data_IF_460064995036
#
_entry.id   IF_460064995036
#
_cell.length_a   1.000
_cell.length_b   1.000
_cell.length_c   1.000
_cell.angle_alpha   90.00
_cell.angle_beta   90.00
_cell.angle_gamma   90.00
#
_symmetry.space_group_name_H-M   'P 1'
#
loop_
_entity.id
_entity.type
_entity.pdbx_description
1 polymer ?
#
# COMPACT_ATOMS: atom_id res chain seq x y z
N UNK A 1 22.17 41.34 62.75
CA UNK A 1 21.77 40.01 62.53
C UNK A 1 21.06 40.62 60.57
N UNK A 2 21.60 40.33 60.07
CA UNK A 2 20.85 41.02 58.59
C UNK A 2 19.88 40.67 57.85
N UNK A 3 19.08 41.21 57.75
CA UNK A 3 17.95 40.67 56.80
C UNK A 3 18.06 41.03 55.39
N UNK A 4 18.14 40.54 54.33
CA UNK A 4 18.37 39.88 53.32
C UNK A 4 16.57 39.58 52.64
N UNK A 5 16.49 40.82 51.97
CA UNK A 5 15.08 40.66 51.43
C UNK A 5 15.04 40.78 49.91
N UNK A 6 15.04 39.28 49.76
CA UNK A 6 15.05 39.04 47.93
C UNK A 6 14.05 39.72 47.10
N UNK A 7 14.29 40.98 46.51
CA UNK A 7 13.61 41.35 45.47
C UNK A 7 13.28 40.58 44.75
N UNK A 8 12.18 39.11 43.94
CA UNK A 8 11.98 38.41 42.96
C UNK A 8 11.55 39.67 41.90
N UNK A 9 12.53 39.77 41.18
CA UNK A 9 12.14 40.99 39.75
C UNK A 9 11.13 40.13 38.66
N UNK A 10 9.41 39.96 38.73
CA UNK A 10 8.64 39.20 38.26
C UNK A 10 8.94 40.07 36.52
N UNK A 11 9.27 39.30 35.81
CA UNK A 11 9.99 39.58 34.28
C UNK A 11 8.96 39.60 33.55
N UNK A 12 8.15 40.56 33.89
CA UNK A 12 6.40 40.42 32.78
C UNK A 12 7.40 40.48 31.11
N UNK A 13 7.15 39.52 30.67
CA UNK A 13 6.99 39.02 29.27
C UNK A 13 6.39 39.96 28.65
N UNK A 14 6.40 40.93 28.00
CA UNK A 14 5.68 41.73 26.94
C UNK A 14 5.40 40.98 25.78
N UNK A 15 4.66 39.97 25.79
CA UNK A 15 4.11 39.55 24.37
C UNK A 15 3.56 40.80 23.57
N UNK A 16 4.37 41.31 22.70
CA UNK A 16 4.19 42.52 21.89
C UNK A 16 3.06 41.73 20.52
N UNK A 17 1.73 42.14 20.85
CA UNK A 17 0.90 41.43 20.01
C UNK A 17 0.66 41.92 18.69
N UNK A 18 1.92 42.04 17.74
CA UNK A 18 1.93 42.39 16.39
C UNK A 18 1.25 41.85 15.82
N UNK A 19 0.10 41.56 15.95
CA UNK A 19 -1.24 41.09 15.28
C UNK A 19 -2.11 41.85 13.82
N UNK A 20 -1.69 43.03 13.84
CA UNK A 20 -2.42 43.55 12.80
C UNK A 20 -2.01 43.85 11.17
N UNK A 21 -1.00 42.87 11.05
CA UNK A 21 -0.36 42.65 9.66
C UNK A 21 -0.10 41.33 9.09
N UNK A 22 -0.91 40.45 9.85
CA UNK A 22 -0.34 38.73 9.29
C UNK A 22 -1.82 38.44 8.63
N UNK A 23 -1.88 37.60 7.33
CA UNK A 23 -2.78 36.83 7.29
C UNK A 23 -2.18 35.14 7.93
N UNK A 24 -3.72 34.89 8.73
CA UNK A 24 -3.36 33.51 9.35
C UNK A 24 -2.75 32.57 8.55
N UNK A 25 -2.57 31.37 8.73
CA UNK A 25 -2.53 30.14 7.83
C UNK A 25 -3.70 29.55 7.60
N UNK A 26 -3.65 29.13 6.58
CA UNK A 26 -5.09 28.28 6.19
C UNK A 26 -4.74 26.49 6.28
N UNK A 27 -6.02 26.01 6.56
CA UNK A 27 -6.26 24.40 7.10
C UNK A 27 -6.50 23.91 5.69
N UNK A 28 -6.03 22.85 5.31
CA UNK A 28 -6.11 22.03 4.62
C UNK A 28 -7.74 21.65 4.11
N UNK A 29 -8.24 21.82 5.55
CA UNK A 29 -9.43 21.15 5.18
C UNK A 29 -10.44 22.56 4.46
N UNK A 30 -10.12 23.82 4.18
CA UNK A 30 -10.54 24.89 3.60
C UNK A 30 -10.32 24.64 2.03
N UNK A 31 -9.64 23.43 1.57
CA UNK A 31 -9.44 23.16 -0.04
C UNK A 31 -9.79 21.54 -0.49
N UNK A 32 -10.69 21.50 -1.27
CA UNK A 32 -10.71 19.96 -1.80
C UNK A 32 -10.21 19.80 -3.46
N UNK A 33 -9.77 18.97 -3.58
CA UNK A 33 -9.28 18.89 -4.61
C UNK A 33 -9.69 17.46 -5.60
N UNK A 34 -9.80 17.67 -6.61
CA UNK A 34 -10.44 16.54 -7.54
C UNK A 34 -9.92 16.02 -8.87
N UNK A 35 -9.61 15.19 -9.20
CA UNK A 35 -9.89 13.85 -8.14
C UNK A 35 -8.58 14.04 -7.30
N UNK A 36 -9.01 13.22 -6.08
CA UNK A 36 -8.00 12.53 -5.19
C UNK A 36 -8.08 10.99 -4.49
N UNK A 37 -6.82 10.78 -4.84
CA UNK A 37 -5.30 11.26 -5.51
C UNK A 37 -5.62 11.38 -6.68
N UNK A 38 -4.29 12.26 -7.13
CA UNK A 38 -4.44 12.80 -8.47
C UNK A 38 -3.89 11.87 -9.54
N UNK A 39 -4.92 11.91 -10.88
CA UNK A 39 -4.77 11.15 -11.89
C UNK A 39 -4.52 11.65 -13.24
N UNK A 40 -3.42 10.75 -14.26
CA UNK A 40 -3.33 10.94 -15.46
C UNK A 40 -4.55 11.09 -16.30
N UNK A 41 -4.51 11.94 -17.26
CA UNK A 41 -5.47 11.54 -18.18
C UNK A 41 -4.66 12.28 -19.82
N UNK A 42 -4.10 11.16 -20.64
CA UNK A 42 -3.94 11.62 -21.85
C UNK A 42 -2.36 12.37 -21.40
N UNK A 43 -1.76 12.00 -20.84
CA UNK A 43 -0.19 12.71 -20.47
C UNK A 43 -0.47 13.71 -19.46
N UNK A 44 -1.48 14.48 -19.25
CA UNK A 44 -1.51 15.40 -18.11
C UNK A 44 -2.09 14.84 -16.83
N UNK A 45 -1.72 15.74 -16.08
CA UNK A 45 -2.77 15.61 -14.57
C UNK A 45 -3.73 16.63 -14.25
N UNK A 46 -4.71 16.75 -14.77
CA UNK A 46 -5.93 17.56 -14.37
C UNK A 46 -5.92 17.57 -12.84
N UNK A 47 -6.54 19.05 -12.62
CA UNK A 47 -6.90 18.85 -11.19
C UNK A 47 -7.82 19.99 -10.63
N UNK A 48 -9.02 19.77 -10.25
CA UNK A 48 -9.89 20.95 -9.65
C UNK A 48 -9.60 21.40 -8.26
N UNK A 49 -9.49 22.61 -7.95
CA UNK A 49 -9.36 22.82 -6.24
C UNK A 49 -10.36 23.70 -6.35
N UNK A 50 -11.35 23.13 -5.46
CA UNK A 50 -11.91 24.06 -4.63
C UNK A 50 -11.71 24.57 -3.25
N UNK A 51 -12.09 25.84 -3.19
CA UNK A 51 -11.07 26.67 -1.97
C UNK A 51 -12.52 27.50 -1.26
N UNK A 52 -12.10 27.29 -0.19
CA UNK A 52 -12.81 28.55 0.60
C UNK A 52 -12.06 29.16 1.88
N UNK A 53 -12.33 30.45 1.31
CA UNK A 53 -11.76 31.87 2.40
C UNK A 53 -12.01 31.73 3.35
N UNK A 54 -11.89 31.75 4.58
CA UNK A 54 -13.02 31.91 6.35
C UNK A 54 -13.20 33.13 6.15
N UNK A 55 -14.38 32.95 6.81
CA UNK A 55 -14.84 34.38 7.03
C UNK A 55 -13.39 35.50 8.11
N UNK A 56 -13.30 36.67 8.11
CA UNK A 56 -12.19 37.61 8.60
C UNK A 56 -10.76 37.12 7.62
N UNK A 57 -10.77 36.55 7.00
CA UNK A 57 -9.31 35.61 6.42
C UNK A 57 -9.07 36.50 5.23
N UNK A 58 -9.86 37.01 4.29
CA UNK A 58 -8.63 37.98 3.39
C UNK A 58 -9.47 40.02 3.48
N UNK A 59 -8.62 40.16 4.45
CA UNK A 59 -8.78 41.90 4.86
C UNK A 59 -8.86 42.51 3.36
N UNK A 60 -9.23 43.66 3.60
CA UNK A 60 -9.61 44.70 2.46
C UNK A 60 -8.55 44.98 1.77
N UNK A 61 -7.36 45.10 1.92
CA UNK A 61 -6.42 45.51 0.90
C UNK A 61 -5.60 44.74 0.76
N UNK A 62 -5.79 43.40 1.26
CA UNK A 62 -4.84 42.15 0.95
C UNK A 62 -5.44 41.33 -0.83
N UNK A 63 -4.72 40.83 -1.16
CA UNK A 63 -4.34 40.62 -2.47
C UNK A 63 -3.70 38.96 -2.18
N UNK A 64 -3.79 37.74 -2.50
CA UNK A 64 -3.23 36.57 -2.17
C UNK A 64 -3.21 35.71 -3.70
N UNK A 65 -2.17 35.45 -4.16
CA UNK A 65 -2.17 34.64 -5.28
C UNK A 65 -1.75 33.53 -5.16
N UNK A 66 -2.63 32.17 -5.27
CA UNK A 66 -2.61 30.71 -4.86
C UNK A 66 -1.76 30.10 -6.31
N UNK A 67 -1.01 29.31 -6.06
CA UNK A 67 -0.37 28.48 -6.65
C UNK A 67 -0.38 26.97 -6.79
N UNK A 68 -1.10 25.94 -7.18
CA UNK A 68 -1.25 24.91 -6.91
C UNK A 68 0.75 24.35 -7.64
N UNK A 69 1.33 23.25 -6.77
CA UNK A 69 2.43 22.91 -6.83
C UNK A 69 2.49 21.78 -6.46
N UNK A 70 3.28 20.77 -7.69
CA UNK A 70 3.26 19.69 -7.37
C UNK A 70 4.67 19.01 -7.13
N UNK A 71 4.71 18.51 -6.05
CA UNK A 71 6.09 18.62 -5.33
C UNK A 71 6.33 16.45 -5.48
N UNK A 72 7.72 16.26 -6.02
CA UNK A 72 7.95 15.27 -6.50
C UNK A 72 9.53 14.90 -6.84
N UNK A 73 9.76 13.39 -6.24
CA UNK A 73 11.20 13.10 -7.16
C UNK A 73 12.17 14.52 -6.21
N UNK A 74 13.13 14.20 -5.06
CA UNK A 74 14.35 15.09 -5.00
C UNK A 74 14.23 16.40 -4.73
N UNK A 75 13.20 16.64 -4.98
CA UNK A 75 12.56 18.31 -4.26
C UNK A 75 12.38 19.29 -5.94
N UNK A 76 11.93 18.24 -7.10
CA UNK A 76 11.37 18.89 -8.61
C UNK A 76 9.94 19.59 -8.20
N UNK A 77 9.71 20.46 -8.32
CA UNK A 77 8.63 20.73 -8.43
C UNK A 77 7.56 21.20 -10.04
N UNK A 78 6.71 20.97 -10.21
CA UNK A 78 5.92 21.33 -11.11
C UNK A 78 5.06 22.25 -10.66
N UNK A 79 4.70 23.53 -11.12
CA UNK A 79 4.04 24.28 -10.73
C UNK A 79 2.83 24.88 -12.07
N UNK A 80 1.43 24.65 -11.43
CA UNK A 80 0.10 24.70 -12.26
C UNK A 80 -0.24 26.36 -12.30
N UNK A 81 -1.33 26.50 -13.35
CA UNK A 81 -2.30 27.74 -13.06
C UNK A 81 -2.34 28.51 -11.91
N UNK A 82 -1.97 29.51 -11.69
CA UNK A 82 -2.05 30.75 -10.63
C UNK A 82 -3.82 31.07 -10.68
N UNK A 83 -3.96 31.52 -9.61
CA UNK A 83 -5.53 32.02 -9.46
C UNK A 83 -5.43 33.91 -8.53
N UNK A 84 -5.35 34.62 -8.96
CA UNK A 84 -5.52 35.91 -7.50
C UNK A 84 -6.87 36.02 -7.08
N UNK A 85 -6.93 36.77 -5.85
CA UNK A 85 -8.09 36.65 -5.36
C UNK A 85 -7.43 38.19 -4.64
N UNK A 86 -8.37 38.99 -4.04
CA UNK A 86 -8.05 40.15 -3.99
C UNK A 86 -9.65 40.65 -2.65
N UNK A 87 -8.79 41.54 -1.58
CA UNK A 87 -10.12 41.97 -0.60
C UNK A 87 -11.07 43.16 -1.41
N UNK A 88 -11.92 43.52 -0.68
CA UNK A 88 -13.10 44.67 -0.72
C UNK A 88 -12.23 45.80 -1.22
N UNK A 89 -11.26 46.51 -0.85
CA UNK A 89 -10.28 47.65 -1.11
C UNK A 89 -9.41 47.84 -2.25
N UNK A 90 -9.15 46.75 -2.92
CA UNK A 90 -8.48 46.78 -3.69
C UNK A 90 -9.17 46.96 -5.12
N UNK A 91 -8.12 47.86 -5.70
CA UNK A 91 -9.05 47.99 -7.57
C UNK A 91 -7.92 47.22 -8.52
N UNK A 92 -8.90 46.35 -8.85
CA UNK A 92 -8.11 45.24 -9.60
C UNK A 92 -9.23 44.40 -9.79
N UNK A 93 -9.35 43.72 -11.28
CA UNK A 93 -9.84 42.52 -11.81
C UNK A 93 -10.40 41.61 -11.66
N UNK A 94 -9.58 41.20 -10.10
CA UNK A 94 -9.36 39.48 -9.47
C UNK A 94 -10.68 39.07 -9.12
N UNK A 95 -10.97 38.12 -8.67
CA UNK A 95 -12.12 37.98 -7.80
C UNK A 95 -12.29 38.40 -6.32
N UNK A 96 -13.09 39.19 -6.52
CA UNK A 96 -13.23 39.54 -4.91
C UNK A 96 -13.38 38.98 -3.39
N UNK A 97 -13.29 38.61 -2.82
CA UNK A 97 -13.07 38.26 -1.68
C UNK A 97 -13.84 39.38 -0.10
N UNK A 98 -15.26 38.38 0.12
CA UNK A 98 -16.01 39.26 1.57
C UNK A 98 -14.82 38.98 2.89
N UNK A 99 -14.60 40.32 3.16
CA UNK A 99 -14.29 39.97 4.71
C UNK A 99 -14.98 39.96 5.56
N UNK A 100 -15.85 40.00 5.35
CA UNK A 100 -17.21 39.71 6.48
C UNK A 100 -17.64 38.01 6.10
N UNK A 101 -18.00 37.96 5.08
CA UNK A 101 -18.89 36.79 4.41
C UNK A 101 -17.50 35.66 4.39
N UNK A 102 -16.45 35.91 3.90
CA UNK A 102 -15.27 34.73 3.51
C UNK A 102 -15.87 34.59 2.04
N UNK A 103 -15.23 33.68 1.27
CA UNK A 103 -15.75 33.34 -0.02
C UNK A 103 -15.19 32.08 -0.57
N UNK A 104 -16.02 31.43 -1.72
CA UNK A 104 -15.37 30.26 -2.22
C UNK A 104 -14.64 30.81 -3.88
N UNK A 105 -14.01 29.85 -4.19
CA UNK A 105 -13.52 29.71 -5.07
C UNK A 105 -13.41 28.08 -6.00
N UNK A 106 -13.35 27.83 -7.24
CA UNK A 106 -12.68 26.78 -7.84
C UNK A 106 -12.12 27.29 -9.05
N UNK A 107 -10.86 26.58 -9.27
CA UNK A 107 -9.43 26.83 -9.82
C UNK A 107 -9.19 25.38 -10.70
N UNK A 108 -8.95 25.17 -11.64
CA UNK A 108 -8.26 24.11 -13.10
C UNK A 108 -7.09 24.54 -13.03
N UNK A 109 -6.50 23.22 -13.03
CA UNK A 109 -4.55 23.44 -13.20
C UNK A 109 -4.76 21.93 -14.04
N UNK A 110 -3.60 21.59 -14.41
CA UNK A 110 -3.05 20.75 -15.02
C UNK A 110 -1.38 20.76 -14.97
N UNK A 111 -1.18 19.61 -14.85
CA UNK A 111 0.76 19.56 -15.07
C UNK A 111 1.15 18.37 -16.18
N UNK A 112 1.74 18.52 -17.10
CA UNK A 112 2.82 17.82 -17.81
C UNK A 112 2.94 16.60 -16.95
N UNK A 113 2.48 15.46 -17.31
CA UNK A 113 2.79 14.21 -16.28
C UNK A 113 4.64 13.33 -17.30
N UNK A 114 4.83 13.40 -15.67
CA UNK A 114 6.47 12.68 -16.47
C UNK A 114 6.17 11.35 -14.74
N UNK A 115 6.87 10.65 -15.27
CA UNK A 115 6.68 8.91 -14.47
C UNK A 115 7.04 9.24 -12.98
N UNK A 116 8.16 10.09 -12.69
CA UNK A 116 8.77 10.66 -11.12
C UNK A 116 7.44 11.21 -10.46
N UNK A 117 6.43 11.50 -10.99
CA UNK A 117 5.37 11.64 -10.33
C UNK A 117 4.36 11.30 -9.76
N UNK A 118 4.90 9.61 -9.99
CA UNK A 118 3.83 8.91 -9.18
C UNK A 118 3.81 8.65 -7.54
N UNK A 119 4.56 9.20 -6.99
CA UNK A 119 5.33 9.41 -5.83
C UNK A 119 5.33 11.34 -5.73
N UNK A 120 4.48 12.02 -5.77
CA UNK A 120 4.17 13.21 -5.58
C UNK A 120 3.14 13.71 -4.12
N UNK A 121 2.85 14.99 -3.72
CA UNK A 121 2.06 15.76 -2.94
C UNK A 121 2.24 17.05 -3.62
N UNK A 122 0.91 17.56 -4.04
CA UNK A 122 0.02 18.61 -4.02
C UNK A 122 0.38 19.49 -3.22
N UNK A 123 0.63 21.02 -3.47
CA UNK A 123 1.01 21.92 -2.51
C UNK A 123 -0.12 22.70 -3.24
N UNK A 124 -0.72 24.07 -2.15
CA UNK A 124 -1.32 24.90 -2.51
C UNK A 124 0.02 26.22 -1.77
N UNK A 125 0.52 26.84 -2.84
CA UNK A 125 1.70 27.87 -1.99
C UNK A 125 1.01 29.41 -2.71
N UNK A 126 1.09 29.89 -1.70
CA UNK A 126 0.26 31.38 -1.48
C UNK A 126 1.46 32.17 -1.77
N UNK A 127 1.57 33.70 -2.71
CA UNK A 127 2.01 35.13 -2.87
C UNK A 127 1.03 35.85 -2.45
N UNK A 128 0.93 36.33 -1.07
CA UNK A 128 0.07 36.95 -0.53
C UNK A 128 1.04 38.65 -0.10
N UNK A 129 -0.08 39.54 -0.17
CA UNK A 129 0.87 41.06 0.24
C UNK A 129 -0.79 41.31 0.42
N UNK A 130 -0.48 42.80 1.70
CA UNK A 130 -1.30 43.34 2.29
C UNK A 130 -1.52 44.34 2.10
N UNK A 131 -1.43 45.93 1.38
CA UNK A 131 -1.23 46.13 0.67
C UNK A 131 0.16 46.50 0.14
N UNK A 132 0.98 47.28 0.20
CA UNK A 132 2.62 47.14 -0.30
C UNK A 132 3.29 45.97 0.61
N UNK A 133 2.69 45.71 1.72
CA UNK A 133 3.77 44.43 2.73
C UNK A 133 3.52 43.38 2.40
N UNK A 134 4.41 42.48 2.03
CA UNK A 134 4.37 40.90 1.70
C UNK A 134 4.02 40.36 3.26
N UNK A 135 3.28 39.00 2.99
CA UNK A 135 3.20 38.71 4.31
C UNK A 135 3.26 37.08 3.31
N UNK A 136 3.96 36.16 4.59
CA UNK A 136 3.92 34.96 4.66
C UNK A 136 2.69 34.00 4.61
N UNK A 137 2.65 33.17 4.20
CA UNK A 137 1.16 32.18 4.35
C UNK A 137 1.46 30.70 3.73
N UNK A 138 1.91 30.14 4.93
CA UNK A 138 2.51 28.75 4.92
C UNK A 138 2.02 27.84 3.45
N UNK A 139 2.19 27.06 3.27
CA UNK A 139 2.03 25.98 1.86
C UNK A 139 0.94 25.01 2.60
N UNK A 140 -0.18 24.88 1.71
CA UNK A 140 -0.88 23.53 2.54
C UNK A 140 -0.61 22.69 1.57
N UNK A 141 -0.58 21.12 1.63
CA UNK A 141 -0.67 20.07 1.27
C UNK A 141 -2.09 19.63 1.11
N UNK A 142 -2.81 19.44 -0.29
CA UNK A 142 -3.89 19.35 -0.77
C UNK A 142 -4.27 17.85 -1.43
N UNK A 143 -3.03 17.54 -1.96
CA UNK A 143 -3.93 15.85 -2.78
C UNK A 143 -2.42 15.46 -2.62
N UNK A 144 -2.50 14.03 -2.74
CA UNK A 144 -1.54 13.15 -2.77
C UNK A 144 -1.09 12.49 -4.06
N UNK A 145 0.12 12.35 -4.92
CA UNK A 145 0.30 11.30 -5.89
C UNK A 145 -0.28 11.04 -6.99
N UNK A 146 0.22 10.56 -8.44
CA UNK A 146 -0.49 10.46 -9.57
C UNK A 146 -0.22 8.82 -10.00
N UNK A 147 -2.14 8.77 -10.24
CA UNK A 147 -2.44 7.06 -10.41
C UNK A 147 -2.17 7.57 -11.74
N UNK A 148 -1.15 6.63 -12.49
CA UNK A 148 -0.86 6.67 -13.62
C UNK A 148 -1.25 5.28 -14.07
N UNK A 149 -2.33 4.84 -14.23
CA UNK A 149 -3.19 3.83 -14.80
C UNK A 149 -2.89 3.50 -16.37
N UNK A 150 -3.51 4.67 -16.72
CA UNK A 150 -3.54 4.76 -18.30
C UNK A 150 -2.39 4.67 -18.80
N UNK A 151 -1.34 5.56 -18.28
CA UNK A 151 0.05 5.31 -19.04
C UNK A 151 0.84 4.16 -18.42
N UNK A 152 0.73 3.87 -17.82
CA UNK A 152 1.21 2.33 -17.26
C UNK A 152 0.22 1.68 -18.68
N UNK A 153 -1.13 1.28 -18.95
CA UNK A 153 -1.62 0.38 -19.78
C UNK A 153 -1.03 0.34 -20.86
N UNK A 154 -0.72 1.67 -21.65
CA UNK A 154 0.01 2.09 -22.55
C UNK A 154 1.32 1.49 -23.30
N UNK A 155 2.15 1.62 -21.98
CA UNK A 155 3.61 1.09 -22.06
C UNK A 155 3.30 -0.39 -21.97
N UNK A 156 2.60 -1.23 -21.35
CA UNK A 156 2.60 -2.53 -21.34
C UNK A 156 1.61 -2.83 -22.77
N UNK A 157 0.65 -2.39 -23.58
CA UNK A 157 0.49 -2.56 -25.27
C UNK A 157 1.64 -2.21 -26.07
N UNK A 158 2.69 -1.72 -25.70
CA UNK A 158 3.31 -0.99 -26.71
C UNK A 158 4.73 -1.97 -25.90
N UNK A 159 4.85 -3.16 -24.96
CA UNK A 159 5.70 -3.99 -25.08
C UNK A 159 5.34 -5.02 -24.18
N UNK A 160 3.89 -5.22 -24.97
CA UNK A 160 3.28 -6.98 -25.02
C UNK A 160 4.28 -7.65 -25.72
N UNK A 161 5.09 -7.55 -26.14
CA UNK A 161 6.08 -8.67 -26.39
C UNK A 161 6.85 -9.26 -24.98
N UNK A 162 7.39 -8.63 -24.08
CA UNK A 162 8.39 -8.85 -23.27
C UNK A 162 8.03 -9.10 -21.92
N UNK A 163 6.69 -9.23 -21.78
CA UNK A 163 5.90 -9.64 -20.20
C UNK A 163 5.25 -11.11 -19.63
N UNK A 164 6.38 -12.10 -20.65
CA UNK A 164 6.19 -13.23 -20.45
C UNK A 164 6.98 -13.10 -18.82
N UNK A 165 6.42 -13.26 -17.27
CA UNK A 165 7.32 -13.51 -15.86
C UNK A 165 7.05 -15.28 -16.27
N UNK A 166 8.26 -15.94 -16.01
CA UNK A 166 8.52 -17.27 -15.56
C UNK A 166 7.52 -17.50 -14.82
N UNK A 167 6.32 -18.27 -14.62
CA UNK A 167 5.85 -18.83 -13.16
C UNK A 167 6.03 -19.57 -12.83
N UNK A 168 5.52 -20.40 -11.84
CA UNK A 168 5.98 -21.45 -10.89
C UNK A 168 4.28 -22.58 -11.62
N UNK A 169 4.53 -22.35 -12.52
CA UNK A 169 3.22 -22.98 -13.01
C UNK A 169 3.79 -24.02 -13.31
N UNK A 170 3.17 -25.69 -12.61
CA UNK A 170 3.83 -26.70 -12.95
C UNK A 170 2.38 -27.69 -13.39
N UNK A 171 2.18 -27.62 -14.75
CA UNK A 171 1.35 -28.72 -15.46
C UNK A 171 1.35 -29.78 -14.69
N UNK A 172 2.08 -30.73 -14.50
CA UNK A 172 2.44 -31.91 -13.48
C UNK A 172 3.41 -31.78 -12.00
N UNK A 173 2.08 -32.04 -11.02
CA UNK A 173 3.14 -31.66 -9.67
C UNK A 173 2.99 -33.56 -9.47
N UNK A 174 4.45 -33.84 -8.87
CA UNK A 174 4.70 -35.15 -8.07
C UNK A 174 4.27 -35.05 -6.81
N UNK A 175 2.67 -36.26 -6.55
CA UNK A 175 2.93 -36.08 -5.49
C UNK A 175 3.09 -37.35 -4.52
N UNK A 176 3.67 -37.43 -3.34
CA UNK A 176 4.13 -38.94 -2.47
C UNK A 176 2.93 -39.23 -1.68
N UNK A 177 2.31 -39.87 -1.07
CA UNK A 177 1.89 -40.45 -0.28
C UNK A 177 2.38 -41.70 0.72
N UNK A 178 2.39 -41.31 2.44
CA UNK A 178 2.98 -42.30 2.55
C UNK A 178 2.05 -42.82 3.92
N UNK A 179 2.69 -44.52 3.95
CA UNK A 179 1.64 -45.49 4.76
C UNK A 179 2.58 -45.93 5.75
N UNK A 180 2.14 -46.02 7.18
CA UNK A 180 3.26 -46.82 8.04
C UNK A 180 2.24 -47.93 8.62
N UNK A 181 2.29 -49.17 8.67
CA UNK A 181 2.02 -50.12 9.07
C UNK A 181 3.42 -50.69 10.41
N UNK A 182 2.74 -50.89 11.36
CA UNK A 182 3.46 -51.45 12.80
C UNK A 182 3.02 -52.95 12.73
N UNK A 183 3.82 -53.57 12.97
CA UNK A 183 3.79 -55.25 13.19
C UNK A 183 4.11 -55.30 14.96
N UNK A 184 3.47 -56.40 15.22
CA UNK A 184 4.14 -57.11 16.67
C UNK A 184 5.50 -57.35 16.30
N UNK A 185 6.13 -57.60 17.99
CA UNK A 185 7.24 -58.16 17.33
C UNK A 185 7.14 -59.44 17.53
N UNK A 186 8.46 -59.82 16.43
CA UNK A 186 8.38 -61.57 15.79
C UNK A 186 7.04 -61.85 15.37
N UNK A 187 6.35 -60.89 14.23
CA UNK A 187 5.38 -61.28 13.71
C UNK A 187 5.37 -60.34 12.40
N UNK A 188 4.65 -60.88 11.20
CA UNK A 188 4.19 -60.42 10.08
C UNK A 188 2.94 -60.43 9.65
N UNK A 189 1.92 -60.62 10.79
CA UNK A 189 0.34 -60.43 10.18
C UNK A 189 -0.28 -58.84 10.54
N UNK A 190 -0.86 -58.53 9.76
CA UNK A 190 -1.56 -57.52 9.62
C UNK A 190 -2.76 -57.06 10.38
N UNK A 191 -2.50 -56.81 11.14
CA UNK A 191 -3.86 -55.82 12.22
C UNK A 191 -4.66 -54.83 11.94
N UNK A 192 -5.68 -55.59 12.18
CA UNK A 192 -7.03 -54.47 11.35
C UNK A 192 -7.05 -53.41 12.06
N UNK A 193 -6.07 -53.40 13.80
CA UNK A 193 -6.58 -52.32 13.89
C UNK A 193 -5.47 -50.96 13.00
N UNK A 194 -4.20 -51.61 12.27
CA UNK A 194 -3.40 -50.67 11.83
C UNK A 194 -4.26 -50.01 10.23
N UNK A 195 -4.40 -51.50 9.62
CA UNK A 195 -5.10 -50.62 8.72
C UNK A 195 -6.40 -49.87 8.73
N UNK A 196 -6.86 -49.78 10.02
CA UNK A 196 -7.85 -48.38 10.17
C UNK A 196 -6.61 -47.36 10.59
N UNK A 197 -5.56 -47.58 10.39
CA UNK A 197 -4.63 -46.32 10.81
C UNK A 197 -5.34 -44.98 9.74
N UNK A 198 -4.91 -43.77 10.03
CA UNK A 198 -4.88 -42.95 9.30
C UNK A 198 -4.47 -42.63 8.23
N UNK A 199 -3.12 -42.93 8.33
CA UNK A 199 -1.92 -42.72 7.04
C UNK A 199 -2.28 -44.01 5.89
N UNK A 200 -3.03 -44.98 6.75
CA UNK A 200 -2.95 -46.35 5.51
C UNK A 200 -4.71 -46.03 5.25
N UNK A 201 -5.61 -45.50 5.45
CA UNK A 201 -6.38 -44.98 5.02
C UNK A 201 -6.40 -44.14 3.76
N UNK A 202 -5.59 -42.91 4.47
CA UNK A 202 -5.35 -41.51 3.66
C UNK A 202 -4.78 -42.60 2.09
N UNK A 203 -3.49 -43.07 2.10
CA UNK A 203 -3.19 -43.94 1.15
C UNK A 203 -4.30 -45.08 0.35
N UNK A 204 -5.03 -45.44 1.23
CA UNK A 204 -6.18 -46.33 0.03
C UNK A 204 -7.10 -45.43 -0.45
N UNK A 205 -7.17 -44.28 0.03
CA UNK A 205 -7.93 -43.49 -0.54
C UNK A 205 -7.75 -42.72 -1.82
N UNK A 206 -6.44 -42.68 -1.53
CA UNK A 206 -5.52 -41.70 -2.83
C UNK A 206 -5.49 -42.93 -3.83
N UNK A 207 -5.13 -44.05 -3.76
CA UNK A 207 -5.33 -45.53 -4.51
C UNK A 207 -6.25 -45.36 -5.47
N UNK A 208 -7.68 -45.16 -4.81
CA UNK A 208 -8.94 -45.04 -5.40
C UNK A 208 -9.40 -43.79 -6.14
N UNK A 209 -8.67 -42.88 -5.76
CA UNK A 209 -8.65 -41.39 -6.23
C UNK A 209 -8.06 -41.73 -7.73
N UNK A 210 -7.04 -42.28 -7.44
CA UNK A 210 -6.02 -42.74 -8.98
C UNK A 210 -6.79 -43.55 -10.04
N UNK A 211 -7.35 -44.65 -9.48
CA UNK A 211 -8.50 -45.15 -10.00
C UNK A 211 -9.55 -44.70 -10.86
N UNK A 212 -9.87 -44.25 -9.99
CA UNK A 212 -11.48 -42.92 -10.50
C UNK A 212 -10.93 -42.12 -11.58
N UNK A 213 -9.59 -41.34 -11.36
CA UNK A 213 -9.60 -39.68 -12.44
C UNK A 213 -8.37 -40.63 -12.59
N UNK A 214 -8.36 -41.61 -14.14
CA UNK A 214 -6.75 -41.51 -14.38
C UNK A 214 -6.41 -40.42 -15.37
N UNK A 215 -7.68 -39.80 -16.05
CA UNK A 215 -6.67 -38.53 -17.00
C UNK A 215 -6.28 -37.43 -16.31
N UNK A 216 -6.34 -37.28 -14.90
CA UNK A 216 -6.06 -36.52 -14.02
C UNK A 216 -4.72 -37.03 -12.73
N UNK A 217 -4.74 -38.23 -12.58
CA UNK A 217 -4.01 -39.01 -11.89
C UNK A 217 -2.91 -39.63 -12.36
N UNK A 218 -1.62 -39.68 -12.23
CA UNK A 218 -0.87 -41.11 -12.94
C UNK A 218 0.07 -41.47 -11.59
N UNK A 219 -0.50 -43.36 -11.40
CA UNK A 219 0.75 -43.74 -10.64
C UNK A 219 2.04 -43.86 -11.43
N UNK A 220 2.71 -43.39 -11.05
CA UNK A 220 4.58 -43.99 -11.28
C UNK A 220 4.68 -45.04 -10.99
N UNK A 221 4.77 -45.41 -9.36
CA UNK A 221 5.31 -46.16 -8.40
C UNK A 221 4.61 -46.77 -6.91
N UNK A 222 4.62 -47.85 -6.61
CA UNK A 222 4.61 -48.17 -5.16
C UNK A 222 5.74 -48.34 -4.65
N UNK A 223 6.06 -48.13 -4.04
CA UNK A 223 7.23 -49.01 -2.74
C UNK A 223 7.23 -49.13 -2.02
N UNK A 224 7.18 -50.67 -1.47
CA UNK A 224 6.90 -51.11 -0.57
C UNK A 224 8.01 -51.74 0.49
N UNK A 225 8.63 -51.00 1.41
CA UNK A 225 9.72 -51.16 2.45
C UNK A 225 9.88 -51.81 3.77
N UNK A 226 9.96 -52.75 4.11
CA UNK A 226 9.74 -53.65 5.54
C UNK A 226 11.11 -53.64 6.45
N UNK A 227 10.96 -53.68 7.43
CA UNK A 227 12.00 -53.50 8.82
C UNK A 227 11.79 -54.60 9.88
N UNK A 228 12.68 -55.42 10.27
CA UNK A 228 12.43 -56.02 11.49
C UNK A 228 13.65 -55.21 12.79
N UNK A 229 13.04 -55.26 13.82
CA UNK A 229 13.69 -54.80 14.46
C UNK A 229 15.29 -55.37 14.44
N UNK A 230 16.36 -54.70 14.80
CA UNK A 230 17.85 -54.67 15.38
C UNK A 230 18.03 -56.02 15.84
N UNK A 231 16.64 -56.24 17.05
CA UNK A 231 17.25 -57.01 18.27
C UNK A 231 17.12 -58.77 17.49
N UNK A 232 18.19 -59.65 17.67
CA UNK A 232 17.86 -60.67 17.24
C UNK A 232 18.67 -61.25 16.14
N UNK A 233 18.71 -62.42 15.74
CA UNK A 233 20.17 -62.42 14.72
C UNK A 233 19.52 -61.99 13.15
N UNK A 234 20.36 -61.87 12.45
CA UNK A 234 20.33 -61.00 10.92
C UNK A 234 19.55 -62.29 9.85
N UNK A 235 19.95 -63.57 9.95
CA UNK A 235 18.84 -64.12 9.33
C UNK A 235 17.57 -64.14 9.53
N UNK A 236 17.08 -64.26 10.67
CA UNK A 236 15.67 -64.21 11.37
C UNK A 236 15.20 -62.89 10.65
N UNK A 237 15.61 -61.92 11.35
CA UNK A 237 15.25 -60.59 10.92
C UNK A 237 14.86 -60.14 9.34
N UNK A 238 15.68 -61.07 8.37
CA UNK A 238 15.67 -60.91 6.95
C UNK A 238 14.78 -61.22 6.48
N UNK A 239 14.40 -62.76 6.81
CA UNK A 239 13.15 -63.66 6.68
C UNK A 239 11.86 -62.70 7.41
N UNK A 240 11.73 -62.00 8.52
CA UNK A 240 10.51 -61.23 8.99
C UNK A 240 10.37 -60.40 8.55
N UNK A 241 11.88 -59.65 8.15
CA UNK A 241 11.17 -58.25 7.07
C UNK A 241 10.68 -58.43 5.66
N UNK A 242 11.06 -59.77 4.86
CA UNK A 242 10.65 -60.11 3.71
C UNK A 242 9.60 -60.76 3.96
N UNK A 243 9.17 -61.37 4.90
CA UNK A 243 7.55 -61.67 5.59
C UNK A 243 6.72 -60.64 5.25
N UNK A 244 7.10 -59.47 6.28
CA UNK A 244 6.57 -58.31 6.17
C UNK A 244 6.01 -57.50 5.22
N UNK A 245 7.02 -57.69 4.21
CA UNK A 245 6.84 -56.98 2.54
C UNK A 245 6.03 -57.48 1.91
N UNK A 246 5.69 -58.87 1.81
CA UNK A 246 5.37 -59.65 1.41
C UNK A 246 4.02 -59.70 1.75
N UNK A 247 3.34 -59.26 2.63
CA UNK A 247 2.03 -59.65 3.29
C UNK A 247 1.91 -57.93 3.19
N UNK A 248 2.22 -57.11 3.26
CA UNK A 248 1.83 -55.53 2.62
C UNK A 248 1.49 -55.14 1.80
N UNK A 249 2.17 -55.54 0.48
CA UNK A 249 2.51 -56.26 -1.02
C UNK A 249 0.93 -56.59 -1.45
N UNK A 250 0.79 -57.48 -0.82
CA UNK A 250 -0.34 -58.43 -0.65
C UNK A 250 -1.73 -57.40 -0.58
N UNK A 251 -1.79 -56.36 0.24
CA UNK A 251 -2.87 -55.76 0.89
C UNK A 251 -3.00 -54.47 -0.21
N UNK A 252 -2.15 -54.33 -0.74
CA UNK A 252 -1.66 -52.89 -1.62
C UNK A 252 -2.45 -53.39 -3.22
#
# INVERSE_FOLDING_TARGET
MRNYSILSLSLISLVAFSSCSKLGPLSADNFTVEPNPLETLGGEVPATVNGVFPVKYMKPKAVVTVTPELRYADGKVAKGQSATFQGERVMGNDQTISYKMGGRYTMKTSFAYVPEMQKSDMYLTFDARLGKKKVEVPAVKVATGVLATSELYKQALMNAGGCIATDSFQRVRAQRVEANIKFLVNQANLRKSELKNGSVKEFVEMLKKINADREGLNLKNVEVAAYASPEGGFKFNDKLAGKRQSVSEAYV
#
